data_IF_238179466688
#
_entry.id   IF_238179466688
#
_cell.length_a   1.000
_cell.length_b   1.000
_cell.length_c   1.000
_cell.angle_alpha   90.00
_cell.angle_beta   90.00
_cell.angle_gamma   90.00
#
_symmetry.space_group_name_H-M   'P 1'
#
loop_
_entity.id
_entity.type
_entity.pdbx_description
1 polymer ?
#
# COMPACT_ATOMS: atom_id res chain seq x y z
N UNK A 1 -12.32 -12.07 19.78
CA UNK A 1 -12.19 -13.41 19.05
C UNK A 1 -12.28 -12.98 17.39
N UNK A 2 -11.23 -13.45 16.63
CA UNK A 2 -11.54 -12.88 15.16
C UNK A 2 -12.18 -14.28 14.32
N UNK A 3 -12.91 -14.23 13.70
CA UNK A 3 -13.67 -15.34 12.59
C UNK A 3 -13.08 -15.15 11.28
N UNK A 4 -12.85 -15.92 10.79
CA UNK A 4 -12.16 -15.66 9.07
C UNK A 4 -12.31 -16.72 8.42
N UNK A 5 -12.92 -16.69 7.39
CA UNK A 5 -13.29 -17.99 6.58
C UNK A 5 -11.79 -18.25 5.87
N UNK A 6 -11.69 -19.86 5.41
CA UNK A 6 -10.63 -20.69 4.94
C UNK A 6 -10.46 -20.30 3.66
N UNK A 7 -9.95 -19.85 3.06
CA UNK A 7 -9.36 -19.98 1.83
C UNK A 7 -8.51 -20.33 1.34
N UNK A 8 -8.49 -21.87 0.67
CA UNK A 8 -7.70 -22.67 -0.15
C UNK A 8 -6.67 -22.19 -0.92
N UNK A 9 -5.26 -22.87 -0.50
CA UNK A 9 -4.37 -21.83 -1.49
C UNK A 9 -3.15 -21.90 -0.67
N UNK A 10 -2.22 -21.54 -0.92
CA UNK A 10 -0.78 -21.10 -1.13
C UNK A 10 -0.46 -19.55 -0.87
N UNK A 11 0.32 -19.04 -0.58
CA UNK A 11 1.53 -17.70 -0.46
C UNK A 11 1.83 -17.67 -1.84
N UNK A 12 1.70 -16.65 -2.79
CA UNK A 12 2.63 -16.78 -3.83
C UNK A 12 4.06 -16.56 -3.73
N UNK A 13 4.19 -16.08 -1.95
CA UNK A 13 6.00 -16.52 -1.72
C UNK A 13 5.96 -17.62 -1.98
N UNK A 14 5.60 -18.47 -1.38
CA UNK A 14 5.57 -20.02 -0.96
C UNK A 14 5.53 -20.74 -2.71
N UNK A 15 4.94 -19.97 -3.28
CA UNK A 15 5.27 -20.86 -4.83
C UNK A 15 5.78 -20.42 -5.90
N UNK A 16 6.31 -18.77 -5.80
CA UNK A 16 6.96 -17.80 -6.44
C UNK A 16 8.04 -19.01 -7.67
N UNK A 17 8.93 -19.70 -6.88
CA UNK A 17 10.64 -19.73 -7.15
C UNK A 17 9.38 -21.09 -8.60
N UNK A 18 8.93 -21.83 -8.10
CA UNK A 18 8.06 -23.17 -9.26
C UNK A 18 6.96 -22.86 -10.51
N UNK A 19 6.70 -21.52 -10.35
CA UNK A 19 5.87 -20.99 -10.94
C UNK A 19 6.80 -20.57 -12.70
N UNK A 20 6.31 -20.68 -13.81
CA UNK A 20 6.69 -20.76 -14.94
C UNK A 20 6.94 -19.23 -14.80
N UNK A 21 8.04 -18.73 -15.81
CA UNK A 21 7.42 -17.20 -16.52
C UNK A 21 6.11 -17.01 -16.59
N UNK A 22 5.59 -17.35 -17.57
CA UNK A 22 4.14 -17.04 -17.94
C UNK A 22 3.40 -17.20 -16.76
N UNK A 23 3.24 -17.92 -15.43
CA UNK A 23 2.47 -18.32 -14.91
C UNK A 23 2.65 -16.94 -13.60
N UNK A 24 4.31 -16.29 -13.81
CA UNK A 24 4.13 -15.43 -13.08
C UNK A 24 4.23 -13.92 -13.93
N UNK A 25 4.05 -13.91 -15.13
CA UNK A 25 3.20 -12.28 -15.38
C UNK A 25 2.32 -12.71 -15.36
N UNK A 26 1.46 -13.55 -15.67
CA UNK A 26 -0.04 -13.58 -15.28
C UNK A 26 -0.03 -12.96 -13.98
N UNK A 27 0.14 -13.86 -12.86
CA UNK A 27 -0.06 -13.34 -11.76
C UNK A 27 0.16 -11.79 -11.46
N UNK A 28 1.23 -11.31 -11.87
CA UNK A 28 1.08 -9.48 -11.75
C UNK A 28 0.50 -8.69 -12.53
N UNK A 29 0.06 -10.03 -13.45
CA UNK A 29 -1.35 -8.37 -14.44
C UNK A 29 -2.48 -8.86 -13.44
N UNK A 30 -2.90 -10.54 -13.08
CA UNK A 30 -4.15 -10.38 -11.99
C UNK A 30 -3.79 -9.46 -11.24
N UNK A 31 -2.93 -9.26 -10.37
CA UNK A 31 -2.78 -8.65 -9.14
C UNK A 31 -2.89 -7.11 -9.08
N UNK A 32 -2.69 -6.28 -10.87
CA UNK A 32 -3.00 -4.88 -11.12
C UNK A 32 -4.72 -4.89 -11.21
N UNK A 33 -4.79 -6.03 -11.75
CA UNK A 33 -6.29 -6.32 -11.86
C UNK A 33 -7.16 -6.38 -10.81
N UNK A 34 -6.76 -6.73 -9.68
CA UNK A 34 -7.28 -6.71 -8.25
C UNK A 34 -7.46 -5.21 -7.29
N UNK A 35 -6.02 -4.57 -7.33
CA UNK A 35 -5.89 -3.18 -7.32
C UNK A 35 -6.43 -2.38 -8.09
N UNK A 36 -7.01 -2.40 -9.13
CA UNK A 36 -8.31 -1.52 -10.47
C UNK A 36 -9.26 -1.97 -9.59
N UNK A 37 -9.59 -3.29 -8.95
CA UNK A 37 -11.21 -3.29 -8.21
C UNK A 37 -11.02 -3.04 -6.83
N UNK A 38 -10.42 -2.95 -6.00
CA UNK A 38 -10.15 -2.27 -4.88
C UNK A 38 -10.39 -0.44 -4.89
N UNK A 39 -9.87 0.05 -6.04
CA UNK A 39 -10.09 1.58 -6.07
C UNK A 39 -11.15 2.03 -6.33
N UNK A 40 -11.91 0.25 -6.56
CA UNK A 40 -13.38 0.98 -6.91
C UNK A 40 -14.62 1.09 -6.10
N UNK A 41 -13.40 1.00 -4.53
CA UNK A 41 -14.24 0.67 -3.54
C UNK A 41 -14.95 1.77 -2.57
N UNK A 42 -16.39 2.34 -2.59
CA UNK A 42 -16.78 3.71 -2.37
C UNK A 42 -16.37 4.06 -0.93
N UNK A 43 -15.93 5.37 -0.93
CA UNK A 43 -15.34 5.76 0.11
C UNK A 43 -16.31 5.66 1.44
N UNK A 44 -16.59 5.67 2.91
CA UNK A 44 -17.71 5.52 3.83
C UNK A 44 -17.80 7.17 3.23
N UNK A 45 -19.64 7.13 3.78
CA UNK A 45 -20.05 8.48 3.48
C UNK A 45 -19.83 9.31 4.82
N UNK A 46 -19.08 8.97 6.00
CA UNK A 46 -18.60 9.63 7.43
C UNK A 46 -17.08 9.18 7.53
N UNK A 47 -16.19 10.05 6.84
CA UNK A 47 -15.23 10.00 6.94
C UNK A 47 -14.69 11.48 7.44
N UNK A 48 -15.54 12.01 9.31
CA UNK A 48 -15.11 12.84 9.89
C UNK A 48 -14.31 12.34 11.60
N UNK A 49 -13.55 12.96 11.78
CA UNK A 49 -12.87 13.15 12.88
C UNK A 49 -13.74 13.41 13.93
N UNK A 50 -14.49 12.92 14.83
CA UNK A 50 -15.09 13.59 16.42
C UNK A 50 -14.20 13.71 16.89
N UNK A 51 -13.74 15.09 17.16
CA UNK A 51 -12.65 15.64 18.41
C UNK A 51 -13.89 15.93 19.33
N UNK A 52 -13.02 15.30 20.42
CA UNK A 52 -14.47 14.79 21.69
C UNK A 52 -14.98 16.09 22.45
N UNK A 53 -14.64 17.61 21.59
CA UNK A 53 -14.89 18.55 22.56
C UNK A 53 -15.97 19.26 21.27
N UNK A 54 -16.99 18.74 20.60
CA UNK A 54 -18.34 19.36 20.29
C UNK A 54 -18.27 20.43 18.76
N UNK A 55 -16.60 20.39 18.68
CA UNK A 55 -15.88 21.32 17.50
C UNK A 55 -15.94 20.72 16.28
N UNK A 56 -16.18 21.74 15.26
CA UNK A 56 -16.47 21.25 13.49
C UNK A 56 -16.19 19.56 13.26
N UNK A 57 -16.89 18.62 12.77
CA UNK A 57 -16.39 17.59 11.92
C UNK A 57 -15.37 17.73 10.68
N UNK A 58 -14.53 17.51 10.68
CA UNK A 58 -13.54 17.14 9.82
C UNK A 58 -13.20 16.42 9.26
N UNK A 59 -13.71 16.98 7.50
CA UNK A 59 -13.61 15.86 6.22
C UNK A 59 -11.88 15.47 6.18
N UNK A 60 -12.01 14.15 6.27
CA UNK A 60 -10.29 13.75 6.00
C UNK A 60 -10.51 13.43 4.52
N UNK A 61 -9.30 13.63 3.80
CA UNK A 61 -9.28 13.66 2.81
C UNK A 61 -8.73 12.00 2.84
N UNK A 62 -7.79 11.73 3.34
CA UNK A 62 -6.83 10.31 3.44
C UNK A 62 -7.63 9.57 4.48
N UNK A 63 -7.82 8.57 4.61
CA UNK A 63 -8.12 7.82 6.19
C UNK A 63 -7.47 6.68 6.27
N UNK A 64 -7.80 5.63 7.35
CA UNK A 64 -7.91 4.19 7.30
C UNK A 64 -9.32 3.64 6.44
N UNK A 65 -9.59 2.36 6.57
CA UNK A 65 -10.79 1.48 5.81
C UNK A 65 -11.57 1.97 6.55
N UNK A 66 -11.54 1.98 8.06
CA UNK A 66 -12.50 2.63 8.61
C UNK A 66 -12.96 3.77 8.83
N UNK A 67 -12.87 4.99 7.94
CA UNK A 67 -12.96 6.20 7.87
C UNK A 67 -12.05 6.78 9.18
N UNK A 68 -11.20 6.52 9.96
CA UNK A 68 -10.77 7.04 11.26
C UNK A 68 -9.43 7.48 10.11
N UNK A 69 -8.77 8.54 11.33
CA UNK A 69 -7.20 9.03 10.95
C UNK A 69 -6.24 8.10 11.41
N UNK A 70 -7.15 7.32 11.84
CA UNK A 70 -5.61 6.04 12.44
C UNK A 70 -5.02 5.03 11.25
N UNK A 71 -4.55 5.96 10.14
CA UNK A 71 -4.04 4.97 9.33
C UNK A 71 -2.54 4.05 9.71
N UNK A 72 -2.36 2.92 9.76
CA UNK A 72 -1.56 1.94 10.36
C UNK A 72 -0.32 1.50 9.05
N UNK A 73 0.74 2.29 9.27
CA UNK A 73 1.39 2.63 8.25
C UNK A 73 2.86 3.63 9.11
N UNK A 74 4.21 3.13 8.84
CA UNK A 74 5.49 2.87 9.55
C UNK A 74 5.92 4.78 8.88
N UNK A 75 5.40 5.15 8.08
CA UNK A 75 5.21 6.57 7.73
C UNK A 75 4.57 7.68 8.11
N UNK A 76 3.01 6.89 8.25
CA UNK A 76 2.31 8.02 9.00
C UNK A 76 1.77 7.99 10.26
N UNK A 77 2.32 6.99 10.82
CA UNK A 77 2.28 6.62 12.18
C UNK A 77 2.95 7.28 13.60
N UNK A 78 2.93 6.40 15.00
CA UNK A 78 3.42 6.44 16.05
C UNK A 78 3.90 8.03 16.85
N UNK A 79 4.08 8.93 15.82
CA UNK A 79 4.07 10.22 16.01
C UNK A 79 3.64 11.07 17.33
N UNK A 80 2.20 10.38 17.18
CA UNK A 80 0.70 11.12 17.84
C UNK A 80 0.19 9.74 18.56
N UNK A 81 -0.26 9.83 19.73
CA UNK A 81 -0.95 9.11 20.48
C UNK A 81 -2.84 9.44 19.31
N UNK A 82 -2.93 10.65 18.56
CA UNK A 82 -4.15 10.54 18.40
C UNK A 82 -3.67 11.74 16.89
N UNK A 83 -3.34 11.33 15.75
CA UNK A 83 -2.58 11.76 14.34
C UNK A 83 -3.36 12.53 13.95
N UNK A 84 -2.80 13.70 13.87
CA UNK A 84 -4.00 15.41 13.00
C UNK A 84 -4.78 14.72 11.89
N UNK A 85 -5.70 15.11 11.75
CA UNK A 85 -6.53 14.93 10.24
C UNK A 85 -5.89 15.10 9.06
N UNK A 86 -5.58 13.84 8.15
CA UNK A 86 -4.87 14.23 6.94
C UNK A 86 -6.12 14.74 5.99
N UNK A 87 -6.09 15.96 5.59
CA UNK A 87 -7.36 16.85 4.92
C UNK A 87 -7.23 16.72 3.64
N UNK A 88 -5.87 16.78 2.84
CA UNK A 88 -5.20 17.26 1.60
C UNK A 88 -3.89 16.50 1.33
N UNK A 89 -3.59 16.25 0.15
CA UNK A 89 -2.03 15.90 -0.53
C UNK A 89 -0.66 16.64 0.82
N UNK A 90 -0.97 18.08 0.66
CA UNK A 90 0.18 18.86 1.64
C UNK A 90 -0.13 17.91 2.87
N UNK A 91 -1.10 17.67 3.62
CA UNK A 91 -0.72 17.58 4.98
C UNK A 91 -0.24 16.31 4.98
N UNK A 92 -0.46 15.12 4.14
CA UNK A 92 -0.11 13.87 3.97
C UNK A 92 1.39 13.96 3.58
N UNK A 93 1.83 14.68 2.81
CA UNK A 93 3.27 15.06 2.18
C UNK A 93 3.98 15.83 3.58
N UNK A 94 3.34 16.82 4.29
CA UNK A 94 4.14 17.57 5.51
C UNK A 94 4.09 16.63 6.57
N UNK A 95 2.84 15.27 7.25
CA UNK A 95 3.30 14.22 7.68
C UNK A 95 4.77 13.41 7.36
N UNK A 96 4.84 12.82 6.26
CA UNK A 96 6.05 12.12 5.79
C UNK A 96 7.27 12.69 6.34
N UNK A 97 7.22 14.08 5.99
CA UNK A 97 8.31 15.08 5.72
C UNK A 97 8.55 15.49 7.30
N UNK A 98 7.53 15.36 8.18
CA UNK A 98 7.89 15.61 9.35
C UNK A 98 8.51 14.74 10.40
N UNK A 99 8.08 13.48 9.90
CA UNK A 99 8.51 12.41 10.48
C UNK A 99 10.22 11.81 10.25
N UNK A 100 10.03 12.20 8.74
CA UNK A 100 11.82 11.90 8.15
C UNK A 100 12.65 12.88 8.90
N UNK A 101 11.99 14.00 9.12
CA UNK A 101 12.80 14.94 10.04
C UNK A 101 13.40 14.93 11.34
N UNK A 102 12.16 14.46 12.14
CA UNK A 102 12.74 13.57 12.95
C UNK A 102 13.14 12.43 13.42
N UNK A 103 13.54 11.80 12.59
CA UNK A 103 14.65 10.23 12.29
C UNK A 103 16.18 11.09 12.19
N UNK A 104 16.35 12.10 11.23
CA UNK A 104 17.37 12.46 10.67
C UNK A 104 17.91 13.66 11.62
N UNK A 105 16.52 14.32 12.24
CA UNK A 105 17.17 16.12 12.45
C UNK A 105 16.81 17.09 11.19
N UNK A 106 16.80 18.12 11.74
CA UNK A 106 16.91 19.37 10.52
C UNK A 106 18.00 19.44 9.65
N UNK A 107 18.88 19.13 10.52
CA UNK A 107 20.58 19.29 9.72
C UNK A 107 20.94 18.30 9.22
N UNK A 108 19.65 17.34 8.26
CA UNK A 108 20.22 16.20 7.29
C UNK A 108 20.57 17.25 6.49
N UNK A 109 21.47 17.03 5.42
CA UNK A 109 21.37 17.70 3.75
C UNK A 109 20.49 17.66 3.25
N UNK A 110 19.79 16.62 3.56
CA UNK A 110 18.56 16.45 2.10
C UNK A 110 17.25 16.90 3.01
N UNK A 111 16.98 17.04 3.57
CA UNK A 111 15.65 17.17 4.99
C UNK A 111 15.23 18.05 3.69
N UNK A 112 15.08 18.99 3.30
CA UNK A 112 14.47 20.11 2.66
C UNK A 112 13.95 19.48 0.91
N UNK A 113 14.48 18.68 0.52
CA UNK A 113 14.54 18.12 -0.62
C UNK A 113 13.89 17.36 -0.72
N UNK A 114 13.67 15.98 0.42
CA UNK A 114 12.57 15.34 0.35
C UNK A 114 11.39 15.43 0.36
N UNK A 115 11.11 16.44 0.92
CA UNK A 115 9.22 17.41 0.95
C UNK A 115 9.07 17.80 -0.26
N UNK A 116 10.02 18.03 -1.25
CA UNK A 116 9.81 18.06 -2.70
C UNK A 116 9.67 16.97 -3.70
N UNK A 117 10.40 15.96 -2.82
CA UNK A 117 10.58 14.88 -4.00
C UNK A 117 9.17 13.91 -3.68
N UNK A 118 8.06 14.16 -2.46
CA UNK A 118 7.28 13.69 -2.47
C UNK A 118 6.49 13.85 -3.63
N UNK A 119 5.48 12.64 -4.40
CA UNK A 119 4.67 12.40 -4.80
C UNK A 119 3.77 13.22 -4.77
N UNK A 120 2.78 13.64 -5.70
CA UNK A 120 1.50 14.55 -5.43
C UNK A 120 0.17 14.09 -6.32
N UNK A 121 -0.88 13.92 -5.50
CA UNK A 121 -2.05 13.31 -5.74
C UNK A 121 -3.19 14.04 -5.54
N UNK A 122 -4.03 14.36 -6.45
CA UNK A 122 -5.73 15.11 -6.10
C UNK A 122 -6.47 13.26 -5.85
N UNK A 123 -6.46 12.65 -5.43
CA UNK A 123 -7.02 11.45 -5.19
C UNK A 123 -7.45 10.74 -3.98
N UNK A 124 -8.26 9.91 -3.58
CA UNK A 124 -7.91 9.45 -2.79
C UNK A 124 -8.53 8.19 -3.38
N UNK A 125 -8.42 7.06 -2.87
CA UNK A 125 -8.61 5.50 -3.75
C UNK A 125 -8.59 4.64 -2.69
N UNK A 126 -9.20 3.40 -2.48
CA UNK A 126 -8.81 2.72 -1.83
C UNK A 126 -7.77 1.65 -2.08
N UNK A 127 -6.77 1.71 -0.68
CA UNK A 127 -5.45 0.85 -1.12
C UNK A 127 -5.51 -0.59 0.15
N UNK A 128 -4.84 -1.49 -0.51
CA UNK A 128 -4.49 -2.51 0.94
C UNK A 128 -3.64 -2.58 1.06
N UNK A 129 -2.68 -1.30 1.08
CA UNK A 129 -1.65 -0.75 1.73
C UNK A 129 -0.33 -1.73 1.72
N UNK A 130 -0.06 -3.25 1.58
CA UNK A 130 0.90 -4.36 1.89
C UNK A 130 0.82 -5.21 0.97
N UNK A 131 0.35 -4.92 -0.08
CA UNK A 131 0.44 -5.95 -1.17
C UNK A 131 1.94 -6.75 -1.44
N UNK A 132 2.24 -7.93 -1.20
CA UNK A 132 3.86 -8.63 -1.13
C UNK A 132 3.34 -9.76 -1.68
N UNK A 133 3.73 -11.02 -2.21
CA UNK A 133 3.96 -12.27 -2.23
C UNK A 133 3.42 -13.37 -0.72
N UNK A 134 3.55 -13.00 0.35
CA UNK A 134 3.09 -13.25 1.24
C UNK A 134 1.93 -13.53 1.58
N UNK A 135 1.21 -12.18 1.39
CA UNK A 135 -0.42 -11.67 1.21
C UNK A 135 -1.22 -12.26 -0.02
N UNK A 136 -0.08 -12.40 -0.87
CA UNK A 136 -1.19 -13.01 -1.83
C UNK A 136 -1.85 -14.57 -2.18
N UNK A 137 -2.69 -14.96 -2.11
CA UNK A 137 -3.22 -16.53 -2.50
C UNK A 137 -3.46 -17.33 -3.28
N UNK A 138 -2.84 -17.86 -4.17
CA UNK A 138 -2.62 -18.56 -4.86
C UNK A 138 -3.07 -20.54 -5.19
N UNK A 139 -3.90 -20.68 -5.94
CA UNK A 139 -4.30 -21.74 -6.17
C UNK A 139 -3.72 -22.10 -7.83
N UNK A 140 -3.53 -23.78 -7.64
CA UNK A 140 -3.58 -24.41 -8.94
C UNK A 140 -4.91 -24.01 -9.71
N UNK A 141 -5.19 -24.15 -11.19
CA UNK A 141 -6.59 -23.93 -11.77
C UNK A 141 -6.72 -25.66 -12.13
N UNK A 142 -7.35 -26.56 -11.19
CA UNK A 142 -8.24 -27.68 -12.36
C UNK A 142 -8.76 -27.79 -12.88
N UNK A 143 -9.97 -26.33 -13.04
CA UNK A 143 -11.49 -26.49 -13.58
C UNK A 143 -11.35 -26.62 -15.32
N UNK A 144 -10.23 -25.99 -15.86
CA UNK A 144 -10.40 -25.96 -17.26
C UNK A 144 -9.74 -26.64 -18.01
N UNK A 145 -8.92 -27.88 -17.70
CA UNK A 145 -7.93 -28.77 -18.25
C UNK A 145 -6.58 -28.34 -18.75
N UNK A 146 -5.96 -27.25 -18.15
CA UNK A 146 -5.53 -26.59 -18.12
C UNK A 146 -4.30 -27.01 -17.03
N UNK A 147 -3.85 -28.23 -17.07
CA UNK A 147 -3.28 -28.39 -15.72
C UNK A 147 -1.32 -27.95 -15.87
N UNK A 148 -1.20 -26.89 -14.60
CA UNK A 148 -0.10 -25.88 -14.71
C UNK A 148 -0.62 -24.49 -14.68
N UNK A 149 -1.80 -24.23 -14.59
CA UNK A 149 -2.01 -22.67 -14.75
C UNK A 149 -2.46 -22.49 -12.98
N UNK A 150 -2.36 -20.96 -12.93
CA UNK A 150 -1.79 -21.05 -11.17
C UNK A 150 -3.14 -19.59 -11.44
N UNK A 151 -4.09 -19.54 -10.56
CA UNK A 151 -5.00 -18.03 -10.22
C UNK A 151 -4.25 -17.10 -9.11
N UNK A 152 -4.71 -16.23 -8.73
CA UNK A 152 -5.21 -15.78 -7.14
C UNK A 152 -6.48 -15.82 -6.78
N UNK A 153 -6.62 -16.96 -5.81
CA UNK A 153 -7.78 -17.19 -4.91
C UNK A 153 -8.02 -15.72 -3.08
N UNK A 154 -6.67 -15.11 -3.23
CA UNK A 154 -7.43 -14.11 -2.19
C UNK A 154 -6.26 -13.21 -2.29
N UNK A 155 -6.82 -12.22 -1.15
CA UNK A 155 -5.74 -11.07 -0.49
C UNK A 155 -6.15 -11.31 0.90
N UNK A 156 -5.34 -11.28 1.49
CA UNK A 156 -5.65 -11.05 3.24
C UNK A 156 -4.62 -9.81 3.51
N UNK A 157 -4.90 -10.00 5.13
CA UNK A 157 -3.80 -8.59 5.58
C UNK A 157 -4.26 -7.30 4.72
N UNK A 158 -5.33 -6.82 5.52
CA UNK A 158 -5.67 -5.67 5.06
C UNK A 158 -5.69 -4.45 6.32
N UNK A 159 -4.97 -5.02 6.97
CA UNK A 159 -4.37 -4.05 8.55
C UNK A 159 -4.01 -2.77 8.53
N UNK A 160 -3.29 -2.39 6.96
CA UNK A 160 -2.78 -1.41 6.23
C UNK A 160 -3.88 -0.59 5.59
N UNK A 161 -5.12 -1.00 4.80
CA UNK A 161 -5.69 -1.03 4.69
C UNK A 161 -6.46 0.41 4.40
N UNK A 162 -6.57 1.61 3.71
CA UNK A 162 -7.27 2.64 3.52
C UNK A 162 -7.47 3.48 2.03
N UNK A 163 -8.24 4.92 2.48
CA UNK A 163 -8.15 5.52 1.49
C UNK A 163 -7.07 6.82 0.89
N UNK A 164 -6.07 6.40 0.25
CA UNK A 164 -4.60 6.65 0.11
C UNK A 164 -4.80 7.14 -1.19
N UNK A 165 -3.63 8.03 -1.43
CA UNK A 165 -3.43 8.66 -2.89
C UNK A 165 -3.08 6.99 -4.42
N UNK A 166 -3.45 7.57 -4.79
CA UNK A 166 -3.56 6.61 -5.88
C UNK A 166 -2.15 5.96 -6.33
N UNK A 167 -1.15 6.71 -6.34
CA UNK A 167 0.54 5.57 -5.98
C UNK A 167 0.52 5.35 -5.15
N UNK A 168 -0.22 5.14 -3.96
CA UNK A 168 0.42 4.73 -2.82
C UNK A 168 0.88 3.44 -2.88
N UNK A 169 -0.47 2.46 -3.18
CA UNK A 169 0.24 0.85 -3.48
C UNK A 169 1.11 0.78 -4.46
N UNK A 170 1.66 1.77 -5.42
CA UNK A 170 2.99 1.22 -5.98
C UNK A 170 3.79 1.92 -5.29
N UNK A 171 3.22 2.54 -4.55
CA UNK A 171 4.72 3.14 -3.92
C UNK A 171 5.04 1.76 -2.69
N UNK A 172 4.32 1.43 -2.17
CA UNK A 172 4.15 0.51 -1.43
C UNK A 172 5.34 -1.38 -2.02
N UNK A 173 4.34 -1.09 -2.90
CA UNK A 173 5.70 -2.39 -3.75
C UNK A 173 6.64 -2.71 -3.80
N UNK A 174 7.24 -0.98 -4.65
CA UNK A 174 8.41 -1.01 -4.77
C UNK A 174 9.44 -0.17 -4.19
N UNK A 175 9.11 -0.91 -2.50
CA UNK A 175 10.12 -0.69 -1.47
C UNK A 175 11.34 -1.55 -1.68
N UNK A 176 12.65 -0.87 -1.39
CA UNK A 176 13.53 -1.37 -1.40
C UNK A 176 14.10 -2.23 0.09
N UNK A 177 14.71 -3.36 -0.54
CA UNK A 177 15.29 -4.63 0.07
C UNK A 177 14.78 -5.81 -0.20
N UNK A 178 13.85 -6.62 -1.00
CA UNK A 178 13.75 -7.46 -0.91
C UNK A 178 15.29 -8.15 -1.63
N UNK A 179 15.11 -9.31 -1.79
CA UNK A 179 16.39 -10.45 -1.89
C UNK A 179 16.01 -11.64 -2.71
N UNK A 180 16.47 -11.85 -3.98
CA UNK A 180 16.03 -13.16 -4.69
C UNK A 180 14.89 -12.90 -5.14
N UNK A 181 13.45 -13.68 -4.79
CA UNK A 181 12.26 -14.22 -5.66
C UNK A 181 11.56 -13.11 -4.78
N UNK A 182 12.08 -12.12 -3.86
CA UNK A 182 10.95 -11.39 -4.02
C UNK A 182 11.38 -9.83 -4.92
N UNK A 183 12.60 -9.87 -4.64
CA UNK A 183 12.56 -8.73 -5.78
C UNK A 183 12.19 -9.27 -7.37
N UNK A 184 12.31 -10.26 -7.38
CA UNK A 184 11.89 -10.74 -8.99
C UNK A 184 10.90 -10.36 -9.08
N UNK A 185 9.74 -10.70 -8.30
CA UNK A 185 8.25 -10.46 -8.25
C UNK A 185 8.40 -9.03 -8.66
N UNK A 186 8.83 -7.98 -7.40
CA UNK A 186 8.71 -6.87 -7.49
C UNK A 186 9.29 -6.14 -8.94
N UNK A 187 10.15 -6.58 -9.23
CA UNK A 187 10.77 -6.20 -10.91
C UNK A 187 9.72 -6.55 -11.87
N UNK A 188 8.94 -7.65 -12.00
CA UNK A 188 7.87 -8.19 -12.95
C UNK A 188 6.87 -7.29 -12.78
N UNK A 189 6.37 -6.54 -11.53
CA UNK A 189 5.10 -6.07 -10.94
C UNK A 189 5.30 -4.65 -11.62
N UNK A 190 6.80 -4.08 -11.53
CA UNK A 190 7.24 -3.03 -12.68
C UNK A 190 6.65 -3.28 -13.76
N UNK A 191 7.61 -3.87 -14.35
CA UNK A 191 7.65 -3.93 -15.59
C UNK A 191 5.94 -4.21 -15.77
N UNK A 192 5.31 -4.91 -15.41
CA UNK A 192 3.58 -4.97 -15.87
C UNK A 192 2.33 -3.83 -15.36
N UNK A 193 3.00 -3.31 -14.59
CA UNK A 193 2.36 -1.73 -14.02
C UNK A 193 1.45 -1.58 -15.46
N UNK A 194 0.38 -0.69 -15.07
CA UNK A 194 0.25 0.07 -15.91
C UNK A 194 0.13 1.26 -16.01
N UNK A 195 0.74 2.01 -14.49
CA UNK A 195 1.42 3.06 -14.67
C UNK A 195 2.60 3.07 -13.89
N UNK A 196 3.34 3.73 -13.92
CA UNK A 196 4.56 4.16 -13.67
C UNK A 196 4.57 5.69 -12.77
N UNK A 197 4.57 5.52 -11.52
CA UNK A 197 4.73 6.57 -10.14
C UNK A 197 6.34 6.99 -9.97
N UNK A 198 6.49 8.22 -10.01
CA UNK A 198 7.99 8.84 -9.08
C UNK A 198 8.45 8.92 -7.81
N UNK A 199 8.70 7.78 -7.30
CA UNK A 199 8.06 7.73 -6.07
C UNK A 199 9.60 7.54 -4.75
N UNK A 200 10.42 8.29 -5.87
CA UNK A 200 12.17 8.21 -4.96
C UNK A 200 11.81 9.28 -4.25
N UNK A 201 10.88 9.96 -3.66
CA UNK A 201 10.50 10.40 -2.05
C UNK A 201 10.25 9.51 -1.37
N UNK A 202 9.38 9.13 -1.45
CA UNK A 202 9.19 7.92 -0.37
C UNK A 202 9.66 6.72 -0.24
N UNK A 203 10.55 6.34 -1.21
CA UNK A 203 11.99 5.35 -0.93
C UNK A 203 13.04 6.19 -0.39
N UNK A 204 13.08 7.22 -0.40
CA UNK A 204 14.15 8.29 0.49
C UNK A 204 13.71 8.26 2.01
N UNK A 205 11.98 8.83 2.28
CA UNK A 205 11.71 8.89 3.16
C UNK A 205 12.29 7.37 4.12
N UNK A 206 11.68 6.26 3.47
CA UNK A 206 11.36 5.04 4.36
C UNK A 206 12.96 4.46 4.43
N UNK A 207 14.02 4.79 3.87
CA UNK A 207 14.88 4.63 4.42
C UNK A 207 16.08 4.75 5.40
N UNK A 208 15.26 5.46 6.24
CA UNK A 208 15.58 6.31 7.27
C UNK A 208 14.38 5.57 8.65
N UNK A 209 13.84 5.15 8.24
CA UNK A 209 12.66 4.33 9.70
C UNK A 209 13.00 2.91 9.21
N UNK A 210 13.69 2.22 8.74
CA UNK A 210 13.78 1.05 8.86
C UNK A 210 15.82 0.15 8.40
#
# INVERSE_FOLDING_TARGET
MLYMDYIPGESLESAWSRLSEDNKERICQETWGLIDKLRQIPRPEKTTNIENNGEEQVQLFYCAADGTSHIIHPLLGDMYDQPPPLRDDETLRARIWERYVEFNGLSYPDGHSVKDMLPRSETAVFTHGDIHPGNILVNEDEEDGNSGQVRIVGLVDFESAGFLPDYWEYAQMMRFGGEGDEDEWRLMMERTAPRVWDVKGIQKARRVLF
#
